data_IF_568215623585
#
_entry.id   IF_568215623585
#
_cell.length_a   1.000
_cell.length_b   1.000
_cell.length_c   1.000
_cell.angle_alpha   90.00
_cell.angle_beta   90.00
_cell.angle_gamma   90.00
#
_symmetry.space_group_name_H-M   'P 1'
#
loop_
_entity.id
_entity.type
_entity.pdbx_description
1 polymer ?
#
# COMPACT_ATOMS: atom_id res chain seq x y z
N UNK A 1 -19.16 5.02 -11.87
CA UNK A 1 -19.33 3.82 -10.81
C UNK A 1 -19.64 4.42 -9.32
N UNK A 2 -19.82 4.24 -8.17
CA UNK A 2 -20.23 4.65 -7.10
C UNK A 2 -18.63 3.79 -6.51
N UNK A 3 -18.02 4.65 -5.62
CA UNK A 3 -16.33 4.54 -5.86
C UNK A 3 -16.08 3.30 -5.16
N UNK A 4 -14.77 2.65 -6.12
CA UNK A 4 -14.88 1.05 -6.46
C UNK A 4 -13.05 1.24 -5.69
N UNK A 5 -12.98 0.25 -5.07
CA UNK A 5 -11.63 0.18 -4.34
C UNK A 5 -10.73 -0.89 -4.92
N UNK A 6 -9.44 -0.48 -5.89
CA UNK A 6 -8.57 -2.34 -6.30
C UNK A 6 -7.60 -2.10 -5.10
N UNK A 7 -7.62 -3.26 -4.65
CA UNK A 7 -6.63 -4.13 -3.79
C UNK A 7 -5.56 -4.65 -4.59
N UNK A 8 -4.60 -4.66 -4.17
CA UNK A 8 -3.29 -5.17 -4.54
C UNK A 8 -2.48 -5.89 -3.55
N UNK A 9 -1.88 -7.05 -3.17
CA UNK A 9 -0.82 -7.32 -3.00
C UNK A 9 0.47 -7.98 -3.07
N UNK A 10 1.51 -7.87 -3.04
CA UNK A 10 2.68 -8.18 -3.40
C UNK A 10 3.78 -8.91 -2.10
N UNK A 11 4.68 -9.51 -3.18
CA UNK A 11 5.54 -10.39 -2.15
C UNK A 11 6.54 -10.73 -3.12
N UNK A 12 7.48 -11.24 -2.67
CA UNK A 12 8.68 -11.38 -3.16
C UNK A 12 9.77 -10.57 -2.99
N UNK A 13 11.67 -10.42 -3.80
CA UNK A 13 12.26 -9.64 -3.55
C UNK A 13 12.16 -8.64 -4.77
N UNK A 14 12.86 -7.35 -3.95
CA UNK A 14 13.09 -5.94 -4.14
C UNK A 14 11.49 -5.03 -4.10
N UNK A 15 10.83 -5.53 -3.43
CA UNK A 15 9.58 -4.64 -3.12
C UNK A 15 9.49 -3.22 -2.71
N UNK A 16 10.74 -2.82 -1.75
CA UNK A 16 10.97 -1.29 -1.87
C UNK A 16 10.97 -0.70 -2.91
N UNK A 17 11.79 -1.27 -4.25
CA UNK A 17 12.14 -0.95 -5.68
C UNK A 17 10.64 -0.52 -6.10
N UNK A 18 10.24 -1.47 -6.30
CA UNK A 18 8.82 -1.63 -7.14
C UNK A 18 7.48 -1.03 -6.46
N UNK A 19 7.34 -0.81 -5.45
CA UNK A 19 6.80 0.35 -4.36
C UNK A 19 6.62 1.81 -4.43
N UNK A 20 7.92 2.13 -4.61
CA UNK A 20 8.89 3.67 -4.80
C UNK A 20 8.37 3.64 -6.57
N UNK A 21 8.58 2.99 -7.23
CA UNK A 21 8.67 2.91 -8.53
C UNK A 21 7.21 3.61 -8.80
N UNK A 22 6.21 2.84 -8.64
CA UNK A 22 4.67 2.60 -8.51
C UNK A 22 4.11 3.77 -7.88
N UNK A 23 4.53 4.14 -6.76
CA UNK A 23 4.44 5.66 -6.32
C UNK A 23 5.15 6.74 -7.12
N UNK A 24 6.44 7.04 -7.58
CA UNK A 24 6.62 8.19 -8.53
C UNK A 24 5.52 8.17 -9.84
N UNK A 25 5.56 7.07 -10.57
CA UNK A 25 4.98 6.72 -12.16
C UNK A 25 3.45 7.37 -11.84
N UNK A 26 2.85 7.22 -10.64
CA UNK A 26 1.46 7.21 -10.23
C UNK A 26 1.21 8.94 -10.09
N UNK A 27 2.20 9.14 -9.18
CA UNK A 27 2.46 10.65 -8.55
C UNK A 27 2.58 11.54 -9.73
N UNK A 28 3.59 10.83 -10.98
CA UNK A 28 3.77 11.80 -11.95
C UNK A 28 2.73 12.38 -13.42
N UNK A 29 1.42 10.86 -12.76
CA UNK A 29 0.13 11.38 -13.67
C UNK A 29 -0.60 11.93 -12.70
N UNK A 30 -0.30 12.26 -10.98
CA UNK A 30 -0.54 14.00 -10.71
C UNK A 30 -1.74 13.06 -9.22
N UNK A 31 -1.51 11.83 -9.14
CA UNK A 31 -1.99 11.28 -8.12
C UNK A 31 -1.40 11.38 -6.99
N UNK A 32 -2.61 11.74 -6.01
CA UNK A 32 -2.12 11.61 -4.04
C UNK A 32 -1.65 10.36 -3.58
N UNK A 33 -0.45 10.25 -3.32
CA UNK A 33 0.12 8.56 -2.71
C UNK A 33 0.02 9.08 -0.96
N UNK A 34 -0.31 8.13 -0.33
CA UNK A 34 0.08 7.80 1.07
C UNK A 34 1.38 6.63 0.83
N UNK A 35 2.44 6.67 0.93
CA UNK A 35 3.61 6.33 1.69
C UNK A 35 3.59 5.70 3.01
N UNK A 36 3.01 4.44 3.08
CA UNK A 36 3.11 4.25 4.60
C UNK A 36 4.61 2.70 4.78
N UNK A 37 5.16 3.26 5.72
CA UNK A 37 6.34 2.75 5.94
C UNK A 37 6.39 2.71 7.71
N UNK A 38 7.01 1.29 8.59
CA UNK A 38 7.67 1.26 9.83
C UNK A 38 8.81 2.34 10.25
N UNK A 39 9.60 2.33 9.45
CA UNK A 39 11.18 3.55 9.24
C UNK A 39 10.76 4.30 7.92
N UNK A 40 11.73 5.04 8.45
CA UNK A 40 12.45 6.25 7.16
C UNK A 40 12.91 5.43 6.06
N UNK A 41 13.25 5.96 5.02
CA UNK A 41 13.44 5.36 3.40
C UNK A 41 15.66 5.59 3.88
N UNK A 42 16.60 5.30 4.34
CA UNK A 42 17.84 5.65 4.12
C UNK A 42 18.44 5.89 3.05
N UNK A 43 17.72 5.45 1.69
CA UNK A 43 18.56 5.72 0.50
C UNK A 43 17.10 5.61 -0.18
N UNK A 44 16.82 6.63 -1.36
CA UNK A 44 15.93 6.15 -2.39
C UNK A 44 16.91 4.92 -3.62
N UNK A 45 15.82 3.72 -3.96
CA UNK A 45 16.35 2.92 -4.96
C UNK A 45 17.17 3.68 -5.81
N UNK A 46 18.44 3.50 -6.30
CA UNK A 46 19.48 3.83 -7.13
C UNK A 46 18.91 4.23 -8.48
N UNK A 47 17.50 3.27 -9.10
CA UNK A 47 17.59 3.38 -10.58
C UNK A 47 16.59 4.10 -10.61
N UNK A 48 16.40 4.99 -9.75
CA UNK A 48 15.27 6.32 -9.66
C UNK A 48 15.90 7.53 -10.37
N UNK A 49 15.45 7.72 -11.56
CA UNK A 49 15.94 9.13 -11.70
C UNK A 49 15.85 10.37 -11.20
N UNK A 50 16.30 11.49 -11.08
CA UNK A 50 16.77 12.85 -10.03
C UNK A 50 14.88 12.81 -10.28
N UNK A 51 14.28 12.76 -9.30
CA UNK A 51 12.59 12.74 -8.51
C UNK A 51 12.93 14.56 -9.15
N UNK A 52 11.87 14.81 -9.82
CA UNK A 52 11.68 16.47 -9.68
C UNK A 52 10.49 16.82 -8.41
N UNK A 53 10.91 18.00 -7.81
CA UNK A 53 10.27 18.46 -6.60
C UNK A 53 8.66 18.56 -6.54
N UNK A 54 8.33 18.36 -7.44
CA UNK A 54 6.87 18.36 -7.86
C UNK A 54 6.30 17.48 -7.58
N UNK A 55 6.33 16.17 -8.21
CA UNK A 55 6.34 15.01 -8.66
C UNK A 55 6.30 14.07 -6.63
N UNK A 56 7.33 14.48 -6.02
CA UNK A 56 7.63 14.49 -4.48
C UNK A 56 6.21 15.54 -3.91
N UNK A 57 6.23 16.12 -4.14
CA UNK A 57 4.75 16.48 -3.01
C UNK A 57 3.51 16.12 -3.49
N UNK A 58 3.40 15.35 -4.08
CA UNK A 58 2.48 14.18 -4.27
C UNK A 58 1.95 12.88 -3.16
N UNK A 59 3.65 13.04 -3.18
CA UNK A 59 3.89 11.21 -2.33
C UNK A 59 4.21 12.02 -0.66
N UNK A 60 3.03 11.51 0.65
CA UNK A 60 3.21 11.99 1.82
C UNK A 60 3.40 10.53 2.33
N UNK A 61 4.94 10.60 2.68
CA UNK A 61 5.43 9.75 3.88
C UNK A 61 4.98 9.68 4.91
N UNK A 62 4.71 8.40 5.35
CA UNK A 62 3.81 7.67 6.79
C UNK A 62 4.76 6.91 7.55
N UNK A 63 5.37 7.68 8.67
CA UNK A 63 6.43 6.43 9.09
C UNK A 63 5.45 6.30 10.69
N UNK A 64 4.73 4.74 10.56
CA UNK A 64 4.07 4.20 11.18
C UNK A 64 4.48 2.95 12.48
N UNK A 65 5.04 3.21 13.34
CA UNK A 65 5.96 2.05 13.97
C UNK A 65 5.37 0.77 14.25
N UNK A 66 3.95 0.42 14.72
CA UNK A 66 3.24 -0.51 14.92
C UNK A 66 1.58 -0.38 14.28
N UNK A 67 1.18 -1.46 14.90
CA UNK A 67 -0.63 -1.90 14.32
C UNK A 67 -1.45 -0.44 15.11
N UNK A 68 -0.74 -0.50 16.19
CA UNK A 68 -1.52 0.89 16.73
C UNK A 68 -2.08 1.96 16.40
N UNK A 69 -0.44 2.71 15.59
CA UNK A 69 0.00 4.27 15.35
C UNK A 69 -0.76 3.79 13.71
N UNK A 70 -0.70 2.69 13.02
CA UNK A 70 -1.81 2.57 11.71
C UNK A 70 -2.95 2.08 11.76
N UNK A 71 -3.83 1.60 12.59
CA UNK A 71 -5.42 1.81 12.66
C UNK A 71 -5.32 3.12 13.22
N UNK A 72 -5.05 3.97 14.20
CA UNK A 72 -4.86 4.82 14.61
C UNK A 72 -5.33 6.20 13.50
N UNK A 73 -3.92 6.05 12.45
CA UNK A 73 -4.06 6.64 11.29
C UNK A 73 -5.40 6.74 10.39
N UNK A 74 -5.52 5.26 10.09
CA UNK A 74 -6.64 5.20 9.19
C UNK A 74 -7.72 5.44 9.75
N UNK A 75 -8.07 5.33 10.88
CA UNK A 75 -9.72 5.53 11.56
C UNK A 75 -9.30 7.04 11.41
N UNK A 76 -8.56 7.67 11.32
CA UNK A 76 -8.64 9.38 11.00
C UNK A 76 -9.47 9.89 9.74
N UNK A 77 -8.75 8.92 8.81
CA UNK A 77 -8.50 9.59 7.75
C UNK A 77 -10.33 9.87 7.15
N UNK A 78 -11.13 10.11 7.55
CA UNK A 78 -12.47 11.03 7.36
C UNK A 78 -12.43 12.13 7.08
N UNK A 79 -11.57 12.57 8.74
CA UNK A 79 -11.39 14.12 8.98
C UNK A 79 -10.30 14.62 8.27
N UNK A 80 -9.67 13.84 7.42
CA UNK A 80 -8.52 14.73 6.47
C UNK A 80 -8.95 15.47 5.12
N UNK A 81 -8.93 16.89 5.33
CA UNK A 81 -9.03 17.80 3.39
C UNK A 81 -8.54 17.29 2.55
N UNK A 82 -6.86 16.89 2.81
CA UNK A 82 -6.71 16.02 1.48
C UNK A 82 -6.53 14.61 1.66
N UNK A 83 -6.69 13.71 1.17
CA UNK A 83 -7.45 12.56 1.18
C UNK A 83 -6.24 11.95 -0.18
N UNK A 84 -5.54 10.61 0.05
CA UNK A 84 -4.84 10.10 -0.92
C UNK A 84 -6.07 9.40 -2.30
N UNK A 85 -5.26 9.39 -3.66
CA UNK A 85 -5.79 8.19 -4.34
C UNK A 85 -5.34 6.41 -4.12
N UNK A 86 -4.13 6.69 -3.69
CA UNK A 86 -3.40 5.60 -3.31
C UNK A 86 -2.73 5.48 -1.98
N UNK A 87 -3.12 4.43 -1.26
CA UNK A 87 -2.64 4.06 -0.07
C UNK A 87 -1.80 2.69 -0.51
N UNK A 88 -0.13 2.98 -0.03
CA UNK A 88 0.57 1.81 -0.58
C UNK A 88 1.31 2.03 1.16
N UNK A 89 1.40 0.74 1.58
CA UNK A 89 2.01 -0.23 2.89
C UNK A 89 3.21 -0.92 2.54
N UNK A 90 3.78 -0.79 3.29
CA UNK A 90 5.36 -1.34 3.17
C UNK A 90 5.17 -2.26 4.31
N UNK A 91 5.93 -3.27 3.86
CA UNK A 91 6.32 -4.36 5.67
C UNK A 91 5.24 -4.55 6.04
N UNK A 92 4.04 -5.08 5.51
CA UNK A 92 2.60 -5.38 6.59
C UNK A 92 3.14 -6.24 7.85
N UNK A 93 4.16 -7.47 7.69
CA UNK A 93 4.46 -7.89 8.59
C UNK A 93 4.64 -7.42 10.03
N UNK A 94 5.24 -6.15 9.70
CA UNK A 94 5.63 -5.72 10.90
C UNK A 94 4.62 -4.95 12.03
N UNK A 95 3.41 -4.84 11.33
CA UNK A 95 2.13 -4.84 11.93
C UNK A 95 1.38 -5.87 12.00
N UNK A 96 1.91 -6.90 11.95
CA UNK A 96 1.29 -8.64 12.83
C UNK A 96 1.72 -8.64 13.95
N UNK A 97 0.73 -8.99 14.82
CA UNK A 97 0.77 -9.40 16.34
C UNK A 97 1.42 -10.91 16.10
N UNK A 98 2.52 -11.41 16.68
CA UNK A 98 3.53 -12.82 17.01
C UNK A 98 2.56 -13.60 17.47
N UNK A 99 1.33 -13.10 18.26
CA UNK A 99 0.40 -14.03 18.81
C UNK A 99 -0.38 -14.95 17.89
N UNK A 100 -1.19 -16.07 18.85
CA UNK A 100 -1.64 -17.31 18.43
C UNK A 100 -3.04 -16.04 17.93
N UNK A 101 -3.53 -15.31 18.01
CA UNK A 101 -4.35 -14.31 17.55
C UNK A 101 -4.20 -13.43 16.23
N UNK A 102 -2.68 -14.02 15.70
CA UNK A 102 -2.32 -13.31 14.53
C UNK A 102 -3.35 -13.46 13.27
N UNK A 103 -3.68 -14.62 12.97
CA UNK A 103 -5.08 -14.38 11.87
C UNK A 103 -5.81 -12.91 11.96
N UNK A 104 -6.99 -13.14 13.17
CA UNK A 104 -7.73 -12.22 13.56
C UNK A 104 -7.23 -10.75 13.54
N UNK A 105 -5.94 -10.65 13.89
CA UNK A 105 -5.41 -9.07 13.72
C UNK A 105 -5.38 -8.87 12.69
N UNK A 106 -4.72 -9.57 11.40
CA UNK A 106 -4.47 -9.63 10.12
C UNK A 106 -5.44 -9.24 9.47
N UNK A 107 -6.40 -10.24 9.60
CA UNK A 107 -7.45 -9.93 8.83
C UNK A 107 -8.40 -8.66 9.17
N UNK A 108 -8.20 -7.87 10.41
CA UNK A 108 -8.62 -6.50 10.59
C UNK A 108 -8.02 -5.62 10.15
N UNK A 109 -6.59 -5.83 10.16
CA UNK A 109 -5.63 -4.82 9.27
C UNK A 109 -6.33 -4.33 7.81
N UNK A 110 -6.73 -5.70 7.07
CA UNK A 110 -6.65 -5.33 5.80
C UNK A 110 -8.05 -4.77 5.81
N UNK A 111 -9.28 -5.58 6.44
CA UNK A 111 -10.10 -4.97 6.83
C UNK A 111 -10.02 -3.08 6.70
N UNK A 112 -9.23 -2.69 7.89
CA UNK A 112 -9.39 -1.43 8.41
C UNK A 112 -8.35 -0.68 7.08
N UNK A 113 -7.84 -1.29 6.18
CA UNK A 113 -6.82 -0.91 5.10
C UNK A 113 -8.06 -0.44 3.45
N UNK A 114 -8.46 -1.49 3.69
CA UNK A 114 -9.75 -1.37 2.81
C UNK A 114 -11.02 -0.76 2.57
N UNK A 115 -11.17 -0.33 4.20
CA UNK A 115 -12.52 0.50 4.43
C UNK A 115 -11.61 2.03 4.64
N UNK A 116 -10.68 2.09 4.99
CA UNK A 116 -9.64 3.82 4.53
C UNK A 116 -9.54 4.02 3.34
N UNK A 117 -9.46 2.86 2.20
CA UNK A 117 -9.36 3.28 1.23
C UNK A 117 -10.78 3.38 0.38
N UNK A 118 -11.61 2.66 0.61
CA UNK A 118 -13.40 2.80 0.67
C UNK A 118 -13.50 4.85 0.72
N UNK A 119 -13.06 4.73 2.23
CA UNK A 119 -13.47 5.97 2.51
C UNK A 119 -13.07 6.93 1.54
N UNK A 120 -11.95 7.06 1.50
CA UNK A 120 -10.95 8.05 0.27
C UNK A 120 -11.76 7.62 -1.27
N UNK A 121 -12.04 6.64 -1.77
CA UNK A 121 -12.95 6.58 -2.90
C UNK A 121 -14.20 7.44 -3.22
N UNK A 122 -15.16 7.05 -2.09
CA UNK A 122 -16.37 7.92 -1.52
C UNK A 122 -15.83 9.46 -1.61
N UNK A 123 -14.94 9.73 -0.74
CA UNK A 123 -14.83 11.33 -0.77
C UNK A 123 -14.40 11.83 -2.08
N UNK A 124 -13.59 10.97 -2.86
CA UNK A 124 -13.08 11.57 -4.33
C UNK A 124 -14.18 11.28 -5.32
N UNK A 125 -14.77 10.64 -5.28
CA UNK A 125 -16.32 10.06 -6.03
C UNK A 125 -15.24 9.25 -7.59
N UNK A 126 -14.04 8.59 -7.00
CA UNK A 126 -12.88 7.85 -8.37
C UNK A 126 -12.99 6.64 -7.69
N UNK A 127 -12.17 5.66 -8.14
CA UNK A 127 -11.50 4.35 -8.05
C UNK A 127 -10.62 5.16 -6.92
N UNK A 128 -10.36 4.24 -6.06
CA UNK A 128 -8.50 4.58 -4.96
C UNK A 128 -8.04 3.04 -4.90
N UNK A 129 -6.98 3.29 -4.81
CA UNK A 129 -6.23 2.11 -5.28
C UNK A 129 -5.23 1.29 -3.56
N UNK A 130 -5.28 0.31 -3.17
CA UNK A 130 -4.77 0.20 -1.91
C UNK A 130 -3.25 -0.65 -2.81
N UNK A 131 -2.01 -0.61 -1.74
CA UNK A 131 -1.33 -1.56 -2.70
C UNK A 131 -0.68 -2.28 -1.28
N UNK A 132 -0.23 -3.25 -0.89
CA UNK A 132 0.44 -4.05 0.36
C UNK A 132 0.89 -4.84 -0.12
N UNK A 133 2.62 -4.53 0.96
CA UNK A 133 3.93 -5.18 0.54
C UNK A 133 4.11 -5.86 1.83
N UNK A 134 4.17 -7.48 1.57
CA UNK A 134 4.69 -8.50 2.50
C UNK A 134 6.33 -8.64 2.30
N UNK A 135 7.11 -8.05 2.73
CA UNK A 135 8.66 -8.38 2.92
C UNK A 135 9.47 -9.80 3.16
N UNK A 136 8.52 -10.56 4.14
CA UNK A 136 8.99 -11.72 4.56
C UNK A 136 8.80 -12.88 3.64
N UNK A 137 10.21 -13.85 3.07
CA UNK A 137 10.10 -14.66 2.24
C UNK A 137 10.90 -15.56 3.07
N UNK A 138 9.74 -17.23 3.59
CA UNK A 138 7.98 -17.36 3.22
C UNK A 138 7.43 -16.03 3.65
N UNK A 139 6.09 -15.70 2.88
CA UNK A 139 5.00 -15.35 3.39
C UNK A 139 4.55 -17.00 4.63
N UNK A 140 3.98 -16.48 5.56
CA UNK A 140 4.13 -17.27 6.67
C UNK A 140 2.71 -18.23 6.62
N UNK A 141 2.58 -19.45 5.65
CA UNK A 141 1.61 -20.07 6.04
C UNK A 141 0.18 -20.11 5.32
N UNK A 142 -0.27 -21.15 5.36
CA UNK A 142 -1.91 -21.06 4.40
C UNK A 142 -2.41 -19.99 5.06
N UNK A 143 -2.24 -19.80 6.52
CA UNK A 143 -3.32 -18.80 7.13
C UNK A 143 -3.22 -17.50 6.56
N UNK A 144 -2.12 -16.95 5.83
CA UNK A 144 -1.68 -15.82 5.53
C UNK A 144 -2.45 -15.61 3.96
N UNK A 145 -2.01 -16.75 3.08
CA UNK A 145 -2.52 -16.89 1.93
C UNK A 145 -4.03 -16.64 2.18
N UNK A 146 -4.78 -17.47 3.12
CA UNK A 146 -6.21 -17.39 2.91
C UNK A 146 -7.06 -15.81 3.13
N UNK A 147 -6.51 -15.32 4.03
CA UNK A 147 -6.49 -13.73 4.12
C UNK A 147 -6.56 -12.98 3.11
N UNK A 148 -5.15 -13.50 2.49
CA UNK A 148 -4.41 -12.30 1.22
C UNK A 148 -5.85 -12.75 0.53
N UNK A 149 -6.44 -13.64 -0.48
CA UNK A 149 -6.77 -14.20 -1.02
C UNK A 149 -8.33 -13.73 -0.82
N UNK A 150 -8.73 -13.23 0.59
CA UNK A 150 -10.31 -12.92 1.04
C UNK A 150 -10.22 -11.19 0.93
N UNK A 151 -9.22 -10.41 0.86
CA UNK A 151 -9.22 -9.03 1.03
C UNK A 151 -8.85 -8.26 -0.32
N UNK A 152 -7.58 -9.26 -0.97
CA UNK A 152 -6.89 -8.53 -2.55
C UNK A 152 -7.53 -8.81 -3.60
N UNK A 153 -7.83 -8.14 -4.63
CA UNK A 153 -8.43 -8.41 -5.85
C UNK A 153 -7.53 -9.09 -6.58
N UNK A 154 -6.04 -9.12 -6.28
CA UNK A 154 -4.77 -9.62 -7.42
C UNK A 154 -3.60 -9.46 -5.93
N UNK A 155 -2.78 -10.66 -6.50
CA UNK A 155 -1.89 -10.91 -5.80
C UNK A 155 -0.87 -11.30 -6.87
N UNK A 156 0.52 -10.51 -6.47
CA UNK A 156 1.95 -10.79 -7.48
C UNK A 156 2.45 -10.83 -6.71
N UNK A 157 3.96 -12.11 -7.29
CA UNK A 157 4.95 -12.15 -6.84
C UNK A 157 6.19 -10.89 -7.32
N UNK A 158 6.46 -10.40 -7.25
CA UNK A 158 8.15 -9.70 -7.77
C UNK A 158 8.65 -10.62 -8.83
N UNK A 159 9.27 -11.28 -8.30
CA UNK A 159 10.42 -12.09 -9.61
C UNK A 159 9.91 -12.46 -10.31
N UNK A 160 8.29 -12.46 -10.89
CA UNK A 160 7.74 -12.45 -12.08
C UNK A 160 7.41 -11.68 -13.00
N UNK A 161 7.25 -10.17 -12.14
CA UNK A 161 7.52 -9.14 -12.48
C UNK A 161 8.62 -8.78 -13.32
N UNK A 162 8.30 -7.43 -14.80
CA UNK A 162 9.57 -7.63 -15.09
C UNK A 162 9.89 -6.28 -14.58
N UNK A 163 11.25 -5.98 -14.73
CA UNK A 163 12.14 -4.64 -14.07
C UNK A 163 11.09 -3.00 -13.99
N UNK A 164 10.09 -3.00 -15.62
CA UNK A 164 9.96 -1.91 -16.24
C UNK A 164 8.13 -2.16 -15.82
N UNK A 165 7.30 -3.16 -14.94
CA UNK A 165 6.13 -3.48 -14.20
C UNK A 165 5.36 -2.57 -13.61
N UNK A 166 4.81 -1.74 -14.49
CA UNK A 166 3.74 -0.60 -13.27
C UNK A 166 2.83 -1.75 -13.34
N UNK A 167 2.39 -1.88 -12.31
CA UNK A 167 0.99 -2.29 -11.55
C UNK A 167 -0.28 -1.89 -12.02
N UNK A 168 -1.11 -2.84 -12.73
CA UNK A 168 -2.41 -3.05 -13.93
C UNK A 168 -3.38 -1.96 -12.66
N UNK A 169 -3.92 -0.89 -13.06
CA UNK A 169 -4.78 -0.16 -12.07
C UNK A 169 -4.15 0.60 -11.14
N UNK A 170 -3.07 0.72 -11.11
CA UNK A 170 -2.18 2.26 -10.23
C UNK A 170 -2.14 3.41 -11.86
N UNK A 171 -2.91 3.06 -12.98
CA UNK A 171 -3.29 3.87 -14.05
C UNK A 171 -4.24 5.08 -13.81
N UNK A 172 -4.20 6.69 -13.72
CA UNK A 172 -5.20 6.78 -13.96
C UNK A 172 -6.20 7.08 -14.46
N UNK A 173 -7.82 6.31 -14.72
CA UNK A 173 -8.79 6.34 -15.66
C UNK A 173 -9.68 7.94 -15.39
#
# INVERSE_FOLDING_TARGET
MPGNVKSIFLYGPNLEYVLFKNAINSSEDGAKIWFISPDPFKKFPSDIAILDKEILKNITFLYLKDSTELLKHLNSIHTWYRIPEIIILNNFHVYRNNNATSSVHSAHLCASLLDACKACSKKLEKTATLLVAYNIDPPEGELIQNIVDLYFDSVHNTEELPSSYIIPGMEIT
#
